data_IF_610439453307
#
_entry.id   IF_610439453307
#
_cell.length_a   1.000
_cell.length_b   1.000
_cell.length_c   1.000
_cell.angle_alpha   90.00
_cell.angle_beta   90.00
_cell.angle_gamma   90.00
#
_symmetry.space_group_name_H-M   'P 1'
#
loop_
_entity.id
_entity.type
_entity.pdbx_description
1 polymer ?
#
# COMPACT_ATOMS: atom_id res chain seq x y z
N UNK A 1 -14.45 -19.10 -5.52
CA UNK A 1 -13.39 -18.98 -5.69
C UNK A 1 -12.41 -18.91 -4.95
N UNK A 2 -11.60 -19.56 -4.36
CA UNK A 2 -10.34 -19.09 -3.74
C UNK A 2 -9.49 -18.13 -4.24
N UNK A 3 -8.99 -17.01 -3.64
CA UNK A 3 -7.99 -16.01 -3.83
C UNK A 3 -6.31 -16.87 -3.72
N UNK A 4 -6.20 -17.48 -3.46
CA UNK A 4 -4.75 -18.09 -2.86
C UNK A 4 -5.26 -19.80 -2.68
N UNK A 5 -3.56 -20.14 -2.76
CA UNK A 5 -3.84 -21.76 -2.36
C UNK A 5 -4.32 -21.72 -0.88
N UNK A 6 -4.52 -23.15 -0.74
CA UNK A 6 -4.60 -23.54 0.76
C UNK A 6 -3.78 -23.04 1.40
N UNK A 7 -3.93 -22.33 2.61
CA UNK A 7 -2.57 -22.20 3.56
C UNK A 7 -1.87 -20.76 2.70
N UNK A 8 -2.13 -19.84 1.77
CA UNK A 8 -1.55 -19.00 1.18
C UNK A 8 -1.90 -17.77 1.76
N UNK A 9 -0.86 -16.54 1.70
CA UNK A 9 -0.92 -15.69 2.08
C UNK A 9 -1.39 -14.68 1.23
N UNK A 10 -2.29 -13.39 1.77
CA UNK A 10 -3.16 -12.50 0.77
C UNK A 10 -1.98 -11.02 1.48
N UNK A 11 -1.57 -10.75 0.95
CA UNK A 11 -0.32 -9.41 1.02
C UNK A 11 -1.20 -8.22 0.31
N UNK A 12 -1.32 -7.25 1.83
CA UNK A 12 -2.40 -5.82 1.71
C UNK A 12 -0.90 -5.04 1.81
N UNK A 13 -0.69 -4.21 0.42
CA UNK A 13 0.09 -3.34 0.59
C UNK A 13 -0.68 -2.18 0.20
N UNK A 14 0.01 -1.07 1.04
CA UNK A 14 0.01 0.36 0.71
C UNK A 14 1.11 0.95 1.13
N UNK A 15 1.34 2.13 -0.04
CA UNK A 15 2.59 2.90 0.22
C UNK A 15 2.15 4.23 -0.29
N UNK A 16 2.55 4.73 1.25
CA UNK A 16 2.10 6.38 1.42
C UNK A 16 3.28 6.90 0.30
N UNK A 17 3.43 8.21 -0.30
CA UNK A 17 4.15 8.64 -1.05
C UNK A 17 4.88 9.82 0.15
N UNK A 18 6.05 9.40 0.20
CA UNK A 18 7.21 9.96 0.85
C UNK A 18 7.71 11.49 0.38
N UNK A 19 7.89 11.60 -0.73
CA UNK A 19 8.20 12.63 -1.43
C UNK A 19 6.85 13.68 -1.06
N UNK A 20 5.98 13.42 -1.64
CA UNK A 20 4.80 14.22 -1.09
C UNK A 20 4.66 14.60 0.17
N UNK A 21 4.81 13.79 1.52
CA UNK A 21 4.51 14.24 2.77
C UNK A 21 6.01 14.90 3.46
N UNK A 22 6.69 14.70 2.92
CA UNK A 22 7.99 15.44 3.16
C UNK A 22 8.08 16.75 2.81
N UNK A 23 6.99 16.82 1.38
CA UNK A 23 6.95 18.24 0.63
C UNK A 23 5.67 18.68 1.88
N UNK A 24 5.11 18.55 2.08
CA UNK A 24 3.67 19.35 3.03
C UNK A 24 4.94 19.70 4.26
N UNK A 25 5.64 18.69 5.15
CA UNK A 25 5.94 18.61 6.08
C UNK A 25 6.87 19.74 6.16
N UNK A 26 7.94 19.78 5.04
CA UNK A 26 8.61 21.32 4.61
C UNK A 26 8.27 22.64 4.82
N UNK A 27 6.77 22.47 4.30
CA UNK A 27 5.40 23.72 4.64
C UNK A 27 5.08 23.88 5.49
N UNK A 28 5.36 23.05 6.24
CA UNK A 28 4.24 23.21 7.79
C UNK A 28 5.94 23.65 9.16
N UNK A 29 6.52 23.09 8.72
CA UNK A 29 7.70 23.72 9.57
C UNK A 29 8.20 25.50 9.37
N UNK A 30 7.32 26.13 8.40
CA UNK A 30 7.47 27.06 7.88
C UNK A 30 6.96 28.11 9.06
N UNK A 31 5.79 27.47 9.80
CA UNK A 31 4.69 27.95 10.66
C UNK A 31 5.32 28.14 11.69
N UNK A 32 5.82 29.52 12.15
CA UNK A 32 6.04 29.99 13.31
C UNK A 32 5.51 29.01 14.66
N UNK A 33 6.47 28.72 15.73
CA UNK A 33 5.57 28.82 17.20
C UNK A 33 4.99 27.28 17.18
N UNK A 34 5.03 26.39 15.71
CA UNK A 34 4.62 25.03 15.68
C UNK A 34 5.29 23.91 16.23
N UNK A 35 5.31 22.86 17.39
CA UNK A 35 6.24 21.72 17.12
C UNK A 35 6.01 20.86 16.13
N UNK A 36 7.05 21.03 15.34
CA UNK A 36 7.19 20.39 13.72
C UNK A 36 7.12 18.76 13.97
N UNK A 37 7.90 18.27 14.78
CA UNK A 37 8.44 17.00 15.06
C UNK A 37 6.91 16.55 15.29
N UNK A 38 6.17 16.93 16.56
CA UNK A 38 4.67 16.35 17.04
C UNK A 38 3.36 16.63 15.69
N UNK A 39 3.81 17.25 15.00
CA UNK A 39 3.04 17.75 13.73
C UNK A 39 3.22 17.04 12.77
N UNK A 40 4.80 16.49 12.23
CA UNK A 40 5.29 14.86 11.59
C UNK A 40 4.73 13.89 11.93
N UNK A 41 4.53 13.68 13.15
CA UNK A 41 4.26 12.22 13.94
C UNK A 41 3.39 12.19 13.32
N UNK A 42 2.19 13.27 13.85
CA UNK A 42 0.53 12.78 14.14
C UNK A 42 -0.01 12.97 12.71
N UNK A 43 0.71 13.78 11.77
CA UNK A 43 0.22 13.43 9.95
C UNK A 43 0.38 12.05 9.39
N UNK A 44 1.72 11.68 9.93
CA UNK A 44 2.15 10.27 9.00
C UNK A 44 1.17 9.45 9.95
N UNK A 45 0.97 9.34 11.13
CA UNK A 45 0.00 8.38 11.91
C UNK A 45 -1.13 8.76 11.34
N UNK A 46 -1.78 9.62 10.92
CA UNK A 46 -3.46 9.58 10.24
C UNK A 46 -3.10 9.34 8.71
N UNK A 47 -2.75 9.55 7.75
CA UNK A 47 -2.46 8.94 7.27
C UNK A 47 -2.31 7.76 6.58
N UNK A 48 -1.29 7.16 7.55
CA UNK A 48 -1.64 5.07 8.07
C UNK A 48 -2.54 4.78 8.42
N UNK A 49 -3.35 5.71 8.78
CA UNK A 49 -4.69 4.68 9.80
C UNK A 49 -5.54 4.52 9.12
N UNK A 50 -5.84 4.95 8.04
CA UNK A 50 -7.32 4.75 6.76
C UNK A 50 -6.49 3.64 5.99
N UNK A 51 -5.61 3.32 5.52
CA UNK A 51 -5.12 2.19 5.28
C UNK A 51 -4.80 0.57 5.98
N UNK A 52 -4.04 1.04 7.24
CA UNK A 52 -4.18 0.14 8.16
C UNK A 52 -5.78 -0.22 8.80
N UNK A 53 -6.82 0.46 9.07
CA UNK A 53 -7.90 0.19 9.30
C UNK A 53 -8.80 -0.56 8.28
N UNK A 54 -8.75 -0.45 7.21
CA UNK A 54 -8.65 -1.19 5.75
C UNK A 54 -7.89 -2.85 5.71
N UNK A 55 -6.83 -2.57 6.02
CA UNK A 55 -6.32 -4.12 6.23
C UNK A 55 -6.83 -4.89 7.97
N UNK A 56 -7.05 -4.47 8.73
CA UNK A 56 -7.62 -4.65 9.80
C UNK A 56 -9.12 -5.35 9.44
N UNK A 57 -10.19 -4.86 8.71
CA UNK A 57 -11.10 -5.06 8.08
C UNK A 57 -11.41 -6.03 7.37
N UNK A 58 -10.17 -6.04 5.83
CA UNK A 58 -10.23 -7.49 5.03
C UNK A 58 -9.75 -8.68 5.69
N UNK A 59 -8.89 -8.48 7.25
CA UNK A 59 -8.33 -9.36 7.74
C UNK A 59 -9.83 -10.22 8.67
N UNK A 60 -10.70 -9.68 9.61
CA UNK A 60 -11.70 -9.89 9.95
C UNK A 60 -12.91 -10.56 9.22
N UNK A 61 -13.20 -10.08 7.97
CA UNK A 61 -13.77 -10.68 7.11
C UNK A 61 -13.47 -11.82 6.76
N UNK A 62 -12.31 -11.84 6.05
CA UNK A 62 -11.67 -12.97 5.21
C UNK A 62 -11.42 -13.84 6.84
N UNK A 63 -10.91 -13.94 7.66
CA UNK A 63 -11.29 -14.74 8.65
C UNK A 63 -12.35 -15.84 8.90
N UNK A 64 -13.87 -14.95 8.33
CA UNK A 64 -14.90 -15.63 8.71
C UNK A 64 -15.31 -16.42 6.66
N UNK A 65 -14.97 -15.81 5.93
CA UNK A 65 -15.27 -16.36 4.71
C UNK A 65 -14.62 -16.86 4.12
N UNK A 66 -13.20 -16.99 4.79
CA UNK A 66 -11.80 -17.57 3.87
C UNK A 66 -11.28 -18.47 4.91
N UNK A 67 -11.66 -19.07 5.73
CA UNK A 67 -10.64 -20.05 6.71
C UNK A 67 -9.93 -21.04 5.90
N UNK A 68 -8.57 -20.48 6.37
CA UNK A 68 -7.73 -20.71 5.33
C UNK A 68 -6.19 -19.82 5.35
N UNK A 69 -6.74 -18.65 4.88
CA UNK A 69 -5.76 -17.66 3.91
C UNK A 69 -4.80 -16.84 5.09
N UNK A 70 -3.72 -16.27 5.00
CA UNK A 70 -3.05 -15.86 5.99
C UNK A 70 -3.32 -14.57 5.64
N UNK A 71 -3.67 -13.15 6.35
CA UNK A 71 -3.85 -11.82 5.64
C UNK A 71 -2.45 -10.98 6.38
N UNK A 72 -1.90 -10.37 5.37
CA UNK A 72 -0.37 -9.69 6.00
C UNK A 72 -0.68 -8.18 5.76
N UNK A 73 -0.67 -6.92 6.31
CA UNK A 73 -0.43 -6.07 6.15
C UNK A 73 0.38 -5.47 6.14
N UNK A 74 1.20 -4.89 4.59
CA UNK A 74 2.13 -4.15 4.90
C UNK A 74 1.94 -2.24 4.39
N UNK A 75 1.57 -1.46 5.05
CA UNK A 75 1.23 -0.49 5.24
C UNK A 75 2.56 0.56 5.55
N UNK A 76 3.07 1.56 4.63
CA UNK A 76 4.19 2.26 4.98
C UNK A 76 4.40 3.51 3.96
N UNK A 77 5.12 4.74 4.49
CA UNK A 77 5.04 5.64 3.97
C UNK A 77 6.83 5.57 3.04
N UNK A 78 6.68 5.62 1.68
CA UNK A 78 7.79 5.53 1.39
C UNK A 78 7.79 5.87 0.05
N UNK A 79 8.61 4.86 -1.29
CA UNK A 79 8.46 5.08 -2.80
C UNK A 79 7.76 3.98 -2.96
N UNK A 80 6.53 4.23 -3.83
CA UNK A 80 5.57 2.69 -4.24
C UNK A 80 6.33 2.14 -5.25
N UNK A 81 7.35 3.06 -6.35
CA UNK A 81 7.68 1.27 -6.92
C UNK A 81 8.54 0.37 -6.40
N UNK A 82 9.73 1.36 -5.71
CA UNK A 82 10.89 0.25 -5.57
C UNK A 82 10.05 -0.34 -4.19
N UNK A 83 9.46 0.07 -3.48
CA UNK A 83 8.81 -0.42 -2.39
C UNK A 83 8.06 -1.83 -2.82
N UNK A 84 6.73 -1.76 -3.69
CA UNK A 84 6.21 -2.75 -4.34
C UNK A 84 7.08 -3.74 -4.93
N UNK A 85 8.44 -3.26 -5.35
CA UNK A 85 9.17 -4.29 -5.45
C UNK A 85 10.29 -5.45 -4.53
N UNK A 86 10.40 -4.48 -4.11
CA UNK A 86 11.07 -5.15 -2.65
C UNK A 86 10.03 -6.18 -1.73
N UNK A 87 8.27 -5.66 -1.79
CA UNK A 87 7.58 -6.74 -1.27
C UNK A 87 7.73 -8.01 -2.19
N UNK A 88 7.46 -7.82 -3.75
CA UNK A 88 7.31 -9.21 -4.21
C UNK A 88 8.70 -9.78 -4.18
N UNK A 89 10.04 -9.30 -4.06
CA UNK A 89 11.27 -10.06 -4.26
C UNK A 89 11.15 -10.95 -2.60
N UNK A 90 10.58 -10.33 -1.36
CA UNK A 90 11.14 -10.52 -0.41
C UNK A 90 10.18 -11.92 -0.11
N UNK A 91 8.78 -11.84 -0.78
CA UNK A 91 7.77 -12.42 -0.13
C UNK A 91 7.84 -13.62 -1.08
N UNK A 92 8.49 -13.49 -2.42
CA UNK A 92 8.06 -14.75 -3.43
C UNK A 92 6.41 -14.52 -3.87
N UNK A 93 6.18 -13.31 -4.32
CA UNK A 93 4.92 -13.16 -4.52
C UNK A 93 4.22 -13.76 -6.16
N UNK A 94 3.76 -14.50 -5.59
CA UNK A 94 2.98 -15.90 -7.01
C UNK A 94 2.02 -14.79 -7.85
N UNK A 95 1.43 -13.70 -7.58
CA UNK A 95 0.39 -12.88 -8.33
C UNK A 95 0.13 -11.07 -7.42
N UNK A 96 0.13 -10.10 -8.45
CA UNK A 96 -0.10 -9.03 -7.99
C UNK A 96 -1.67 -8.83 -8.55
N UNK A 97 -1.87 -8.09 -7.54
CA UNK A 97 -3.54 -7.87 -7.86
C UNK A 97 -3.34 -6.29 -7.99
N UNK A 98 -4.03 -5.38 -8.94
CA UNK A 98 -3.98 -4.16 -8.68
C UNK A 98 -5.68 -3.42 -9.27
N UNK A 99 -6.50 -3.09 -8.65
CA UNK A 99 -7.41 -2.39 -8.53
C UNK A 99 -7.01 -0.71 -9.92
N UNK A 100 -7.38 -0.40 -10.88
CA UNK A 100 -7.46 0.15 -12.07
C UNK A 100 -8.42 1.08 -12.12
N UNK A 101 -9.43 1.12 -11.81
CA UNK A 101 -10.78 1.85 -11.99
C UNK A 101 -11.11 2.54 -10.54
N UNK A 102 -10.53 3.95 -11.21
CA UNK A 102 -11.27 4.85 -10.11
C UNK A 102 -11.31 6.44 -11.56
N UNK A 103 -12.43 6.39 -11.90
CA UNK A 103 -12.60 7.35 -13.31
C UNK A 103 -12.26 8.91 -13.08
N UNK A 104 -11.58 9.34 -11.62
CA UNK A 104 -10.99 10.45 -11.08
C UNK A 104 -9.50 10.49 -11.20
N UNK A 105 -8.77 9.51 -11.50
CA UNK A 105 -7.56 9.61 -10.92
C UNK A 105 -6.69 8.93 -12.16
N UNK A 106 -6.26 9.99 -12.57
CA UNK A 106 -4.43 9.85 -13.42
C UNK A 106 -3.44 9.32 -12.53
N UNK A 107 -3.55 9.85 -10.81
CA UNK A 107 -2.79 8.85 -10.40
C UNK A 107 -2.30 7.45 -10.48
N UNK A 108 -3.23 6.45 -10.94
CA UNK A 108 -3.05 5.29 -10.28
C UNK A 108 -2.32 4.53 -11.79
N UNK A 109 -2.47 5.20 -13.02
CA UNK A 109 -1.98 4.95 -14.28
C UNK A 109 -0.18 5.06 -13.99
N UNK A 110 -0.19 6.22 -13.17
CA UNK A 110 1.25 6.65 -13.13
C UNK A 110 2.19 5.12 -12.03
N UNK A 111 1.51 4.42 -11.85
CA UNK A 111 2.09 3.48 -10.74
C UNK A 111 2.06 2.01 -11.33
N UNK A 112 0.97 1.77 -12.23
CA UNK A 112 0.17 0.32 -12.81
C UNK A 112 1.26 0.53 -14.00
N UNK A 113 1.52 1.16 -14.77
CA UNK A 113 2.48 1.28 -16.31
C UNK A 113 3.73 0.69 -15.99
N UNK A 114 4.17 1.45 -15.12
CA UNK A 114 5.91 1.26 -14.48
C UNK A 114 6.23 -0.01 -14.15
N UNK A 115 5.11 -0.45 -12.95
CA UNK A 115 4.94 -1.75 -12.22
C UNK A 115 4.89 -2.96 -13.36
N UNK A 116 3.84 -2.78 -14.46
CA UNK A 116 3.69 -3.58 -15.28
C UNK A 116 4.94 -3.75 -16.02
N UNK A 117 5.89 -2.70 -16.64
CA UNK A 117 6.96 -2.97 -17.09
C UNK A 117 7.88 -3.34 -16.38
N UNK A 118 8.30 -2.96 -15.14
CA UNK A 118 9.29 -3.43 -14.47
C UNK A 118 9.08 -5.28 -13.70
N UNK A 119 7.62 -5.10 -13.95
CA UNK A 119 7.74 -6.79 -13.10
C UNK A 119 7.21 -7.84 -14.07
N UNK A 120 7.87 -8.29 -14.97
CA UNK A 120 7.35 -9.17 -16.15
C UNK A 120 7.81 -10.48 -15.83
N UNK A 121 7.93 -10.74 -14.60
CA UNK A 121 8.06 -12.05 -14.22
C UNK A 121 7.22 -12.69 -13.10
N UNK A 122 6.65 -11.33 -12.84
CA UNK A 122 4.95 -11.80 -11.52
C UNK A 122 3.93 -11.72 -12.94
N UNK A 123 3.02 -12.66 -12.50
CA UNK A 123 1.49 -12.84 -13.36
C UNK A 123 0.67 -11.11 -12.55
N UNK A 124 0.10 -10.39 -13.53
CA UNK A 124 -0.05 -9.59 -13.00
C UNK A 124 -2.07 -9.37 -13.06
N UNK A 125 -2.59 -9.38 -12.06
CA UNK A 125 -4.35 -8.94 -12.71
C UNK A 125 -4.93 -7.21 -12.33
N UNK A 126 -5.42 -6.84 -13.14
CA UNK A 126 -5.87 -5.33 -12.91
C UNK A 126 -7.67 -5.73 -12.96
N UNK A 127 -7.71 -4.71 -12.03
CA UNK A 127 -9.45 -4.78 -11.88
C UNK A 127 -9.96 -3.62 -12.24
#
# INVERSE_FOLDING_TARGET
SEFTEPGGTLYLAHVEDAAVFDRYIRAITKIPDLDTDTARAQIKARLLKDPNDYVESCRAGLAVQARGIRVDGRVKLGCRLSDYRELIDENEIDLLVMYTKDEDQLAMHGVAYPLAVELRETPLLML
#
